data_IF_899141348770
#
_entry.id   IF_899141348770
#
_cell.length_a   1.000
_cell.length_b   1.000
_cell.length_c   1.000
_cell.angle_alpha   90.00
_cell.angle_beta   90.00
_cell.angle_gamma   90.00
#
_symmetry.space_group_name_H-M   'P 1'
#
loop_
_entity.id
_entity.type
_entity.pdbx_description
1 polymer ?
#
# COMPACT_ATOMS: atom_id res chain seq x y z
N UNK A 1 10.87 -18.99 6.80
CA UNK A 1 9.82 -17.90 6.50
C UNK A 1 9.39 -17.28 7.77
N UNK A 2 9.09 -16.17 7.18
CA UNK A 2 9.24 -14.68 7.87
C UNK A 2 7.57 -14.90 8.19
N UNK A 3 7.68 -15.10 9.54
CA UNK A 3 6.39 -15.12 10.37
C UNK A 3 5.75 -13.49 10.79
N UNK A 4 5.71 -13.07 10.08
CA UNK A 4 4.92 -11.70 9.94
C UNK A 4 3.91 -11.50 9.10
N UNK A 5 2.97 -10.12 9.97
CA UNK A 5 1.77 -10.20 8.93
C UNK A 5 1.59 -8.57 9.03
N UNK A 6 0.57 -8.30 8.44
CA UNK A 6 -0.18 -6.70 8.51
C UNK A 6 -0.85 -6.52 10.24
N UNK A 7 -0.74 -5.75 10.74
CA UNK A 7 -0.35 -4.30 10.62
C UNK A 7 1.47 -4.03 11.04
N UNK A 8 1.93 -5.05 10.95
CA UNK A 8 3.40 -5.12 11.63
C UNK A 8 4.25 -4.49 10.95
N UNK A 9 4.91 -3.54 11.27
CA UNK A 9 6.21 -2.67 10.33
C UNK A 9 7.04 -3.74 9.63
N UNK A 10 7.55 -4.53 10.59
CA UNK A 10 8.20 -5.72 9.60
C UNK A 10 7.89 -6.01 7.56
N UNK A 11 6.39 -6.35 8.04
CA UNK A 11 6.05 -7.05 6.95
C UNK A 11 6.11 -5.93 5.37
N UNK A 12 5.82 -4.43 6.08
CA UNK A 12 6.25 -3.59 5.02
C UNK A 12 7.66 -3.08 4.51
N UNK A 13 8.23 -3.51 5.97
CA UNK A 13 9.76 -3.37 5.20
C UNK A 13 10.66 -4.05 4.58
N UNK A 14 9.58 -5.37 4.32
CA UNK A 14 10.18 -6.89 4.25
C UNK A 14 9.54 -6.39 2.64
N UNK A 15 8.21 -5.72 2.40
CA UNK A 15 7.94 -5.31 0.69
C UNK A 15 8.61 -4.49 0.21
N UNK A 16 9.37 -3.41 0.71
CA UNK A 16 9.99 -2.31 0.35
C UNK A 16 11.35 -2.42 -0.24
N UNK A 17 11.53 -3.07 0.71
CA UNK A 17 13.23 -4.48 0.59
C UNK A 17 12.91 -5.02 -1.03
N UNK A 18 12.04 -5.90 -0.85
CA UNK A 18 11.84 -6.95 -1.75
C UNK A 18 11.36 -5.91 -3.49
N UNK A 19 10.66 -4.93 -3.61
CA UNK A 19 10.48 -4.47 -4.85
C UNK A 19 11.41 -3.38 -5.13
N UNK A 20 12.65 -3.21 -4.29
CA UNK A 20 13.13 -2.24 -4.33
C UNK A 20 13.02 -0.95 -5.38
N UNK A 21 12.38 -0.32 -4.47
CA UNK A 21 11.43 1.68 -4.76
C UNK A 21 11.49 2.23 -3.58
N UNK A 22 11.95 3.26 -3.78
CA UNK A 22 11.45 3.93 -2.82
C UNK A 22 9.41 4.34 -2.11
N UNK A 23 9.43 3.89 -1.16
CA UNK A 23 7.97 4.00 -0.64
C UNK A 23 7.50 4.88 -1.19
N UNK A 24 7.52 5.79 -1.48
CA UNK A 24 6.69 7.15 -2.13
C UNK A 24 6.18 6.54 -3.43
N UNK A 25 6.65 5.65 -4.10
CA UNK A 25 6.66 4.83 -5.78
C UNK A 25 5.79 3.64 -5.35
N UNK A 26 5.34 3.19 -4.22
CA UNK A 26 4.26 1.84 -3.89
C UNK A 26 3.03 2.67 -3.33
N UNK A 27 2.00 1.94 -4.50
CA UNK A 27 0.51 2.30 -3.72
C UNK A 27 0.07 0.97 -3.36
N UNK A 28 -0.38 1.08 -1.75
CA UNK A 28 -0.73 -0.22 -1.14
C UNK A 28 -2.37 -0.07 -0.93
N UNK A 29 -3.27 -1.14 -1.43
CA UNK A 29 -4.38 -1.16 -1.42
C UNK A 29 -5.19 -2.11 -0.32
N UNK A 30 -5.84 -1.77 0.34
CA UNK A 30 -6.49 -2.83 1.61
C UNK A 30 -7.65 -2.25 2.14
N UNK A 31 -8.61 -2.85 2.44
CA UNK A 31 -9.81 -2.42 2.86
C UNK A 31 -9.51 -2.12 4.40
N UNK A 32 -8.51 -3.11 5.14
CA UNK A 32 -8.40 -2.78 6.72
C UNK A 32 -7.33 -1.42 7.09
N UNK A 33 -8.38 -0.13 7.62
CA UNK A 33 -7.63 1.18 8.19
C UNK A 33 -6.06 0.93 8.76
N UNK A 34 -6.70 -0.09 10.03
CA UNK A 34 -5.22 -0.53 10.52
C UNK A 34 -4.21 -0.83 9.52
N UNK A 35 -4.12 -1.99 8.36
CA UNK A 35 -3.26 -1.83 7.82
C UNK A 35 -2.85 -0.41 7.22
N UNK A 36 -3.81 0.00 6.51
CA UNK A 36 -3.50 1.60 5.75
C UNK A 36 -2.45 2.08 5.98
N UNK A 37 -2.98 2.87 8.16
CA UNK A 37 -2.45 3.22 8.63
C UNK A 37 -0.59 3.01 8.89
N UNK A 38 -1.06 1.70 8.85
CA UNK A 38 0.50 1.14 9.20
C UNK A 38 1.49 1.75 8.15
N UNK A 39 0.91 0.97 6.56
CA UNK A 39 1.64 1.50 5.45
C UNK A 39 1.88 2.87 5.83
N UNK A 40 0.94 3.47 5.95
CA UNK A 40 1.12 5.26 5.51
C UNK A 40 1.82 5.58 6.21
N UNK A 41 2.27 5.27 7.25
CA UNK A 41 3.78 5.74 8.60
C UNK A 41 5.03 5.20 8.02
N UNK A 42 4.87 4.14 7.11
CA UNK A 42 6.79 3.39 6.55
C UNK A 42 6.86 4.21 4.80
N UNK A 43 5.96 5.17 4.78
CA UNK A 43 6.16 6.57 3.69
C UNK A 43 5.05 5.48 2.32
N UNK A 44 4.87 5.12 2.52
CA UNK A 44 3.93 4.40 1.73
C UNK A 44 2.71 4.74 1.12
N UNK A 45 2.12 5.41 -0.26
CA UNK A 45 1.21 5.55 -0.23
C UNK A 45 -0.21 4.94 -0.47
N UNK A 46 -1.04 5.09 0.08
CA UNK A 46 -2.39 4.03 0.33
C UNK A 46 -3.72 4.37 -0.22
N UNK A 47 -4.33 3.46 -0.56
CA UNK A 47 -5.90 3.62 -0.98
C UNK A 47 -6.40 2.43 -0.50
N UNK A 48 -8.02 2.41 0.05
CA UNK A 48 -8.80 2.51 1.05
C UNK A 48 -9.39 1.59 0.25
N UNK A 49 -9.44 0.34 -0.42
CA UNK A 49 -10.54 -0.38 -1.11
C UNK A 49 -11.87 -0.07 -0.26
N UNK A 50 -12.76 -0.23 -1.41
CA UNK A 50 -14.50 0.16 -0.68
C UNK A 50 -15.04 -1.23 -2.29
N UNK A 51 -14.09 -0.73 -3.21
CA UNK A 51 -15.26 -1.42 -4.85
C UNK A 51 -14.66 -1.48 -5.56
N UNK A 52 -14.75 -2.10 -6.49
CA UNK A 52 -13.87 -1.89 -8.06
C UNK A 52 -14.06 -0.56 -8.56
N UNK A 53 -15.36 -0.41 -8.74
CA UNK A 53 -16.11 1.02 -9.27
C UNK A 53 -14.63 2.27 -8.82
N UNK A 54 -14.87 2.45 -7.54
CA UNK A 54 -14.15 3.30 -7.24
C UNK A 54 -13.08 3.44 -6.84
N UNK A 55 -12.09 1.80 -6.85
CA UNK A 55 -10.81 2.03 -7.27
C UNK A 55 -10.12 2.06 -8.70
N UNK A 56 -10.73 1.62 -9.80
CA UNK A 56 -10.50 2.20 -10.92
C UNK A 56 -10.93 3.57 -11.30
N UNK A 57 -11.63 4.23 -10.78
CA UNK A 57 -12.21 6.01 -10.95
C UNK A 57 -10.76 6.81 -10.32
N UNK A 58 -10.27 6.18 -8.83
CA UNK A 58 -9.29 6.42 -8.22
C UNK A 58 -7.95 6.75 -9.17
N UNK A 59 -7.37 5.03 -9.54
CA UNK A 59 -6.27 5.14 -10.12
C UNK A 59 -5.79 5.53 -11.46
N UNK A 60 -7.30 5.84 -12.47
CA UNK A 60 -6.93 5.91 -13.21
C UNK A 60 -6.66 7.64 -13.42
N UNK A 61 -7.69 8.62 -12.24
CA UNK A 61 -7.56 9.90 -12.11
C UNK A 61 -6.31 10.83 -11.62
N UNK A 62 -5.97 9.58 -10.98
CA UNK A 62 -5.13 10.26 -9.49
C UNK A 62 -3.64 9.68 -9.91
N UNK A 63 -3.45 8.35 -9.94
CA UNK A 63 -2.16 7.47 -10.32
C UNK A 63 -2.40 7.16 -12.11
N UNK A 64 -1.41 8.52 -12.33
CA UNK A 64 -0.84 8.59 -13.70
C UNK A 64 -0.10 7.02 -13.88
N UNK A 65 -0.14 6.06 -14.85
CA UNK A 65 0.39 5.53 -15.68
C UNK A 65 0.23 5.83 -16.85
N UNK A 66 1.50 6.92 -17.31
CA UNK A 66 1.95 7.85 -18.27
C UNK A 66 3.17 6.54 -18.82
#
# INVERSE_FOLDING_TARGET
>A
EEKVSKPDDKIYNICIKKVNVEPQHILFIDDSKVNLNAAQKMGINILKFTDCKNMKNIIENEYVFK
#
